data_IF_506751878602
#
_entry.id   IF_506751878602
#
_cell.length_a   1.000
_cell.length_b   1.000
_cell.length_c   1.000
_cell.angle_alpha   90.00
_cell.angle_beta   90.00
_cell.angle_gamma   90.00
#
_symmetry.space_group_name_H-M   'P 1'
#
loop_
_entity.id
_entity.type
_entity.pdbx_description
1 polymer ?
#
# COMPACT_ATOMS: atom_id res chain seq x y z
N UNK A 1 -26.55 -54.70 -14.69
CA UNK A 1 -27.09 -53.42 -14.49
C UNK A 1 -26.12 -52.25 -13.15
N UNK A 2 -25.68 -53.55 -12.43
CA UNK A 2 -24.85 -52.78 -11.08
C UNK A 2 -23.35 -52.18 -11.87
N UNK A 3 -22.63 -52.86 -12.74
CA UNK A 3 -21.79 -52.41 -13.24
C UNK A 3 -21.41 -50.77 -13.72
N UNK A 4 -22.68 -50.56 -14.60
CA UNK A 4 -22.94 -49.62 -15.33
C UNK A 4 -23.39 -47.94 -14.40
N UNK A 5 -23.83 -48.48 -13.36
CA UNK A 5 -24.20 -47.46 -12.34
C UNK A 5 -23.23 -46.60 -11.30
N UNK A 6 -22.01 -48.05 -11.34
CA UNK A 6 -20.75 -47.65 -10.80
C UNK A 6 -20.44 -46.94 -11.48
N UNK A 7 -20.09 -47.06 -12.53
CA UNK A 7 -19.49 -46.03 -13.87
C UNK A 7 -20.20 -44.58 -13.46
N UNK A 8 -21.35 -44.61 -14.01
CA UNK A 8 -21.97 -43.31 -13.80
C UNK A 8 -21.41 -42.87 -12.62
N UNK A 9 -21.58 -42.86 -11.22
CA UNK A 9 -21.32 -42.62 -10.12
C UNK A 9 -19.96 -42.08 -10.10
N UNK A 10 -18.85 -42.55 -10.40
CA UNK A 10 -17.10 -42.26 -10.95
C UNK A 10 -17.24 -41.13 -11.46
N UNK A 11 -18.31 -41.31 -13.08
CA UNK A 11 -18.18 -40.39 -14.35
C UNK A 11 -18.61 -38.51 -13.38
N UNK A 12 -19.75 -38.84 -12.35
CA UNK A 12 -20.44 -37.63 -12.10
C UNK A 12 -19.02 -37.39 -11.03
N UNK A 13 -18.67 -38.03 -9.92
CA UNK A 13 -17.95 -37.58 -9.15
C UNK A 13 -16.51 -36.57 -9.42
N UNK A 14 -16.21 -37.20 -10.97
CA UNK A 14 -14.87 -36.37 -11.79
C UNK A 14 -15.26 -35.74 -12.02
N UNK A 15 -16.52 -35.12 -12.86
CA UNK A 15 -17.01 -34.00 -13.08
C UNK A 15 -17.44 -33.32 -12.25
N UNK A 16 -17.99 -33.02 -10.80
CA UNK A 16 -17.97 -32.32 -9.48
C UNK A 16 -16.90 -31.75 -9.02
N UNK A 17 -15.88 -32.59 -9.02
CA UNK A 17 -14.57 -32.72 -8.47
C UNK A 17 -13.72 -31.38 -10.11
N UNK A 18 -13.42 -31.93 -10.94
CA UNK A 18 -13.73 -30.94 -12.07
C UNK A 18 -13.74 -29.18 -11.89
N UNK A 19 -15.22 -29.28 -11.47
CA UNK A 19 -16.08 -28.61 -11.43
C UNK A 19 -15.68 -27.58 -10.35
N UNK A 20 -15.60 -28.29 -9.32
CA UNK A 20 -15.26 -27.73 -7.81
C UNK A 20 -13.78 -26.98 -7.90
N UNK A 21 -13.20 -27.68 -8.65
CA UNK A 21 -11.06 -27.60 -8.51
C UNK A 21 -11.39 -26.18 -9.36
N UNK A 22 -11.90 -26.36 -11.02
CA UNK A 22 -11.95 -25.20 -11.71
C UNK A 22 -13.00 -24.07 -10.98
N UNK A 23 -13.70 -23.83 -10.38
CA UNK A 23 -14.15 -22.53 -9.73
C UNK A 23 -13.49 -22.27 -8.15
N UNK A 24 -12.54 -23.26 -8.01
CA UNK A 24 -11.81 -22.26 -6.30
C UNK A 24 -11.15 -21.37 -6.57
N UNK A 25 -10.89 -20.64 -6.52
CA UNK A 25 -10.83 -19.53 -6.34
C UNK A 25 -9.57 -19.33 -5.20
N UNK A 26 -8.53 -18.80 -6.30
CA UNK A 26 -7.28 -19.38 -5.67
C UNK A 26 -6.81 -18.25 -4.09
N UNK A 27 -6.19 -19.31 -3.25
CA UNK A 27 -6.04 -18.10 -1.92
C UNK A 27 -5.50 -17.17 -2.53
N UNK A 28 -5.71 -15.86 -2.02
CA UNK A 28 -4.39 -14.59 -1.57
C UNK A 28 -3.11 -14.74 -1.57
N UNK A 29 -2.33 -14.53 -2.19
CA UNK A 29 -0.98 -14.83 -1.97
C UNK A 29 -0.70 -13.36 -1.59
N UNK A 30 0.64 -13.49 -0.39
CA UNK A 30 1.02 -12.33 0.57
C UNK A 30 2.55 -11.73 -0.26
N UNK A 31 2.23 -10.39 0.30
CA UNK A 31 3.29 -9.52 0.01
C UNK A 31 3.72 -8.89 1.52
N UNK A 32 4.70 -9.56 1.49
CA UNK A 32 5.30 -8.87 3.00
C UNK A 32 7.03 -7.96 3.01
N UNK A 33 6.32 -6.73 3.40
CA UNK A 33 7.32 -5.51 3.27
C UNK A 33 7.28 -4.67 4.34
N UNK A 34 8.52 -4.13 5.09
CA UNK A 34 8.66 -3.25 5.61
C UNK A 34 9.39 -2.02 5.25
N UNK A 35 9.06 -0.52 5.14
CA UNK A 35 9.98 0.71 4.81
C UNK A 35 11.41 0.20 5.33
N UNK A 36 12.32 0.64 4.35
CA UNK A 36 13.25 0.43 5.13
C UNK A 36 14.19 -0.97 4.35
N UNK A 37 13.48 -2.10 4.45
CA UNK A 37 14.01 -3.11 3.88
C UNK A 37 14.19 -3.71 2.95
N UNK A 38 15.52 -4.12 2.80
CA UNK A 38 16.19 -4.90 1.07
C UNK A 38 14.68 -5.14 0.34
N UNK A 39 15.19 -5.29 -0.91
CA UNK A 39 14.03 -5.78 -1.51
C UNK A 39 14.59 -7.24 -1.94
N UNK A 40 15.49 -8.07 -1.72
CA UNK A 40 15.78 -9.08 -1.75
C UNK A 40 15.07 -10.20 -0.44
N UNK A 41 14.70 -9.15 0.73
CA UNK A 41 14.30 -9.52 1.69
C UNK A 41 12.73 -10.01 1.84
N UNK A 42 12.11 -8.75 1.03
CA UNK A 42 10.82 -8.76 0.13
C UNK A 42 10.21 -10.14 -0.78
N UNK A 43 11.67 -10.26 -1.51
CA UNK A 43 11.22 -11.29 -2.16
C UNK A 43 11.08 -12.49 -1.46
N UNK A 44 12.24 -13.11 -0.32
CA UNK A 44 12.58 -13.97 0.18
C UNK A 44 11.08 -14.21 0.91
N UNK A 45 10.70 -13.01 1.69
CA UNK A 45 9.36 -13.15 2.86
C UNK A 45 8.03 -13.32 2.35
N UNK A 46 7.94 -13.05 0.62
CA UNK A 46 6.73 -12.81 0.00
C UNK A 46 5.88 -14.36 -0.33
N UNK A 47 5.09 -14.49 -0.45
CA UNK A 47 3.94 -15.79 -1.40
C UNK A 47 3.71 -15.40 -2.62
N UNK A 48 3.85 -13.79 -2.93
CA UNK A 48 3.42 -13.16 -4.09
C UNK A 48 4.74 -13.11 -4.43
N UNK A 49 4.47 -13.11 -6.28
CA UNK A 49 5.83 -13.62 -6.95
C UNK A 49 6.28 -12.20 -7.46
N UNK A 50 7.23 -11.46 -6.21
CA UNK A 50 7.42 -9.94 -6.63
C UNK A 50 8.99 -9.92 -7.76
N UNK A 51 9.01 -10.67 -8.21
CA UNK A 51 10.67 -10.63 -8.74
C UNK A 51 10.01 -10.52 -10.59
N UNK A 52 8.83 -11.35 -10.37
CA UNK A 52 7.55 -11.46 -11.99
C UNK A 52 6.92 -10.24 -12.18
N UNK A 53 6.59 -9.75 -10.83
CA UNK A 53 5.93 -8.16 -11.16
C UNK A 53 6.84 -6.24 -10.39
N UNK A 54 7.82 -6.72 -10.85
CA UNK A 54 8.88 -5.64 -10.48
C UNK A 54 9.50 -5.18 -11.37
N UNK A 55 9.79 -4.15 -11.77
CA UNK A 55 10.21 -2.77 -12.57
C UNK A 55 11.65 -2.46 -11.98
N UNK A 56 12.84 -3.47 -12.13
CA UNK A 56 14.32 -3.39 -11.49
C UNK A 56 14.76 -1.98 -12.66
N UNK A 57 15.42 -0.70 -13.24
CA UNK A 57 16.18 -0.04 -13.93
C UNK A 57 17.43 -0.71 -14.41
N UNK A 58 17.61 -1.40 -14.99
CA UNK A 58 18.88 -1.86 -15.57
C UNK A 58 20.15 -0.56 -14.94
N UNK A 59 21.14 -1.00 -14.53
CA UNK A 59 21.98 -0.47 -13.83
C UNK A 59 22.51 1.25 -14.71
N UNK A 60 21.19 1.92 -13.42
CA UNK A 60 21.41 3.36 -13.32
C UNK A 60 22.85 3.91 -12.89
N UNK A 61 23.41 4.59 -13.90
CA UNK A 61 24.57 5.21 -14.18
C UNK A 61 24.19 6.37 -13.00
N UNK A 62 23.14 7.17 -11.88
CA UNK A 62 23.49 7.44 -11.21
C UNK A 62 23.22 6.55 -9.38
N UNK A 63 23.12 5.92 -10.15
CA UNK A 63 23.07 4.48 -8.77
C UNK A 63 21.87 4.54 -7.65
N UNK A 64 21.03 5.35 -8.41
CA UNK A 64 19.44 5.70 -7.66
C UNK A 64 18.79 3.71 -7.24
N UNK A 65 19.30 3.05 -8.50
CA UNK A 65 19.03 1.48 -8.17
C UNK A 65 16.98 1.75 -7.72
N UNK A 66 16.55 2.97 -8.01
CA UNK A 66 14.60 2.70 -7.76
C UNK A 66 14.06 1.71 -8.80
N UNK A 67 12.86 1.24 -8.11
CA UNK A 67 12.09 0.28 -8.52
C UNK A 67 11.08 -0.04 -7.87
N UNK A 68 10.10 -0.64 -8.85
CA UNK A 68 8.93 -0.79 -8.41
C UNK A 68 8.18 -1.68 -8.80
N UNK A 69 7.64 -2.76 -7.59
CA UNK A 69 6.82 -3.50 -7.84
C UNK A 69 5.20 -3.47 -7.71
N UNK A 70 4.63 -4.12 -9.11
CA UNK A 70 2.96 -3.89 -9.22
C UNK A 70 1.90 -5.05 -8.60
N UNK A 71 1.23 -4.73 -7.96
CA UNK A 71 0.41 -5.75 -7.48
C UNK A 71 -1.12 -4.70 -8.70
N UNK A 72 -1.68 -5.79 -9.82
CA UNK A 72 -2.68 -5.28 -10.57
C UNK A 72 -3.55 -6.48 -10.95
N UNK A 73 -3.21 -8.15 -11.48
CA UNK A 73 -3.50 -8.87 -11.53
C UNK A 73 -4.65 -10.35 -11.00
N UNK A 74 -3.67 -10.03 -9.70
CA UNK A 74 -4.68 -11.23 -8.62
C UNK A 74 -4.60 -10.34 -7.08
N UNK A 75 -5.65 -11.01 -6.83
CA UNK A 75 -5.83 -10.52 -5.11
C UNK A 75 -4.41 -10.91 -4.49
N UNK A 76 -3.92 -9.63 -3.42
CA UNK A 76 -2.64 -9.94 -2.66
C UNK A 76 -3.04 -9.40 -1.00
N UNK A 77 -2.98 -10.36 -0.18
CA UNK A 77 -3.09 -9.68 0.92
C UNK A 77 -1.42 -9.14 1.30
N UNK A 78 -1.13 -7.85 2.07
CA UNK A 78 -0.32 -6.76 2.14
C UNK A 78 -0.03 -6.92 3.77
N UNK A 79 1.55 -7.54 3.77
CA UNK A 79 1.42 -7.14 5.32
C UNK A 79 3.00 -6.26 5.84
N UNK A 80 2.52 -5.63 6.24
CA UNK A 80 3.47 -5.14 7.19
C UNK A 80 4.49 -5.33 8.27
N UNK A 81 5.48 -5.86 7.98
CA UNK A 81 6.30 -6.67 9.10
C UNK A 81 6.96 -6.06 10.14
N UNK A 82 6.54 -5.16 10.75
CA UNK A 82 7.11 -4.94 12.13
C UNK A 82 6.47 -5.10 13.20
N UNK A 83 7.57 -5.17 13.97
CA UNK A 83 7.12 -6.24 15.25
C UNK A 83 6.17 -5.79 16.23
N UNK A 84 6.13 -4.41 16.08
CA UNK A 84 5.42 -3.28 16.85
C UNK A 84 4.19 -2.73 16.19
N UNK A 85 4.88 -1.85 15.02
CA UNK A 85 3.88 -1.35 14.48
C UNK A 85 3.28 -1.95 13.34
N UNK A 86 3.17 -3.22 12.83
CA UNK A 86 2.51 -4.09 11.90
C UNK A 86 0.99 -3.30 11.48
N UNK A 87 0.78 -4.35 10.80
CA UNK A 87 -0.71 -4.28 9.94
C UNK A 87 -1.08 -5.49 8.81
N UNK A 88 -2.12 -5.87 8.44
CA UNK A 88 -2.14 -6.74 7.46
C UNK A 88 -3.22 -5.96 6.82
N UNK A 89 -3.39 -6.07 5.58
CA UNK A 89 -4.40 -5.48 5.12
C UNK A 89 -5.97 -6.65 4.54
N UNK A 90 -6.57 -6.41 3.99
CA UNK A 90 -7.68 -6.75 3.77
C UNK A 90 -7.47 -7.32 1.80
N UNK A 91 -7.39 -8.65 1.32
CA UNK A 91 -7.12 -8.90 -0.18
C UNK A 91 -7.28 -7.40 -1.01
N UNK A 92 -5.99 -6.78 -1.92
CA UNK A 92 -6.08 -5.79 -2.69
C UNK A 92 -6.07 -6.10 -3.87
N UNK A 93 -6.61 -5.53 -5.20
CA UNK A 93 -5.79 -5.58 -6.88
C UNK A 93 -5.47 -4.24 -6.70
N UNK A 94 -4.66 -3.78 -5.88
CA UNK A 94 -4.18 -2.71 -6.48
C UNK A 94 -2.99 -2.27 -4.91
N UNK A 95 -1.74 -2.53 -5.00
CA UNK A 95 -0.37 -1.79 -4.50
C UNK A 95 0.75 -1.61 -5.58
N UNK A 96 1.43 -0.64 -4.53
CA UNK A 96 2.66 -0.25 -5.74
C UNK A 96 3.50 -0.16 -4.65
N UNK A 97 4.59 -0.65 -4.77
CA UNK A 97 5.72 -1.20 -3.75
C UNK A 97 6.64 0.09 -4.19
N UNK A 98 7.56 0.68 -4.24
CA UNK A 98 8.68 1.38 -4.02
C UNK A 98 9.75 1.07 -3.56
N UNK A 99 10.71 1.46 -4.07
CA UNK A 99 12.33 1.11 -3.82
C UNK A 99 12.96 2.39 -4.58
N UNK A 100 13.66 2.48 -3.33
CA UNK A 100 15.27 3.47 -3.64
C UNK A 100 16.68 2.63 -3.08
N UNK A 101 17.11 2.87 -3.60
CA UNK A 101 18.92 2.37 -3.18
C UNK A 101 18.28 0.68 -2.76
N UNK A 102 17.78 0.12 -3.83
CA UNK A 102 17.11 -1.92 -3.50
C UNK A 102 16.60 -1.38 -2.01
N UNK A 103 16.30 -0.86 -1.32
CA UNK A 103 15.08 -0.23 -0.71
C UNK A 103 13.92 -0.38 -0.56
N UNK A 104 12.96 -0.99 0.61
CA UNK A 104 11.83 -0.21 0.31
C UNK A 104 11.64 0.72 0.94
N UNK A 105 11.17 1.87 0.04
CA UNK A 105 11.32 3.31 0.40
C UNK A 105 8.96 3.66 0.49
N UNK A 106 8.29 3.34 -0.21
CA UNK A 106 7.35 3.74 0.04
C UNK A 106 6.23 2.28 -0.27
N UNK A 107 4.83 2.66 0.01
CA UNK A 107 3.80 1.97 -0.53
C UNK A 107 2.58 2.35 -0.79
N UNK A 108 1.76 2.21 -1.59
CA UNK A 108 0.94 2.89 -2.33
C UNK A 108 -0.19 1.90 -2.14
N UNK A 109 -1.79 2.06 -1.90
CA UNK A 109 -2.49 0.62 -2.08
C UNK A 109 -4.02 1.17 -1.67
N UNK A 110 -5.29 0.55 -2.47
CA UNK A 110 -5.76 0.51 -1.60
C UNK A 110 -6.52 -0.84 -1.57
N UNK A 111 -6.91 -0.79 0.02
CA UNK A 111 -6.69 -2.10 0.93
C UNK A 111 -8.32 -2.77 0.49
N UNK A 112 -8.81 -3.17 -0.63
CA UNK A 112 -10.15 -4.01 -1.28
C UNK A 112 -9.88 -4.55 -2.30
N UNK A 113 -10.76 -5.48 -2.31
CA UNK A 113 -10.39 -6.10 -3.91
C UNK A 113 -11.60 -4.82 -4.82
N UNK A 114 -12.17 -4.19 -4.83
CA UNK A 114 -13.11 -3.38 -5.45
C UNK A 114 -13.89 -1.99 -4.53
N UNK A 115 -14.35 -1.34 -5.62
CA UNK A 115 -15.34 -0.20 -5.10
C UNK A 115 -16.34 -0.63 -4.24
N UNK A 116 -16.33 -0.35 -2.81
CA UNK A 116 -17.40 -0.86 -1.67
C UNK A 116 -18.61 0.35 -1.77
N UNK A 117 -20.25 -0.14 -1.39
CA UNK A 117 -20.55 0.60 -0.83
C UNK A 117 -20.43 1.24 0.64
N UNK A 118 -20.82 2.60 1.13
CA UNK A 118 -20.37 3.01 2.03
C UNK A 118 -20.05 2.07 3.62
N UNK A 119 -21.08 1.34 4.13
CA UNK A 119 -20.94 0.53 5.29
C UNK A 119 -20.24 -0.42 5.41
N UNK A 120 -19.70 -1.06 4.06
CA UNK A 120 -18.67 -2.06 3.48
C UNK A 120 -17.32 -1.58 3.89
N UNK A 121 -17.49 -0.64 2.96
CA UNK A 121 -16.13 0.49 3.15
C UNK A 121 -15.34 1.13 4.25
N UNK A 122 -16.65 1.69 5.34
CA UNK A 122 -16.57 1.93 6.70
C UNK A 122 -16.36 0.43 7.82
N UNK A 123 -16.72 -0.70 7.59
CA UNK A 123 -16.24 -1.75 8.30
C UNK A 123 -14.51 -2.11 7.66
N UNK A 124 -14.41 -1.80 6.04
CA UNK A 124 -12.87 -1.84 6.54
C UNK A 124 -11.74 -1.09 6.97
N UNK A 125 -12.29 0.28 6.85
CA UNK A 125 -11.52 1.18 7.63
C UNK A 125 -11.59 1.37 8.72
N UNK A 126 -12.51 0.67 9.81
CA UNK A 126 -12.41 0.60 10.88
C UNK A 126 -11.83 -0.48 11.18
N UNK A 127 -11.87 -1.72 10.50
CA UNK A 127 -10.77 -2.63 11.01
C UNK A 127 -9.08 -2.17 11.10
N UNK A 128 -8.88 -1.69 9.96
CA UNK A 128 -7.18 -1.12 9.63
C UNK A 128 -7.11 -0.11 10.50
N UNK A 129 -8.10 1.12 11.39
CA UNK A 129 -8.00 2.48 11.88
C UNK A 129 -7.87 1.45 13.23
N UNK A 130 -8.37 0.05 14.05
CA UNK A 130 -7.85 -0.23 14.50
C UNK A 130 -6.54 -1.14 14.76
N UNK A 131 -6.29 -1.95 14.13
CA UNK A 131 -5.00 -2.23 13.57
C UNK A 131 -3.85 -1.28 13.73
N UNK A 132 -3.68 0.08 13.28
CA UNK A 132 -3.00 0.80 13.40
C UNK A 132 -2.97 1.74 14.58
N UNK A 133 -4.01 1.71 15.65
CA UNK A 133 -4.09 1.82 17.04
C UNK A 133 -3.21 1.34 17.72
N UNK A 134 -3.60 -0.18 17.90
CA UNK A 134 -3.00 -1.15 18.30
C UNK A 134 -1.54 -1.23 18.12
N UNK A 135 -0.86 -0.86 16.75
CA UNK A 135 0.64 -0.83 16.29
C UNK A 135 0.93 0.53 16.65
N UNK A 136 0.39 1.50 17.43
CA UNK A 136 0.80 2.31 18.30
C UNK A 136 1.24 3.57 17.50
N UNK A 137 0.34 3.85 15.74
CA UNK A 137 0.47 5.07 14.85
C UNK A 137 -0.41 5.90 15.68
N UNK A 138 -0.26 7.30 15.23
CA UNK A 138 -0.47 8.38 16.03
C UNK A 138 -1.13 9.16 15.12
N UNK A 139 -2.16 9.87 15.00
CA UNK A 139 -2.55 11.29 14.36
C UNK A 139 -1.39 12.51 14.47
N UNK A 140 -1.23 12.70 13.14
CA UNK A 140 0.29 13.73 13.26
C UNK A 140 -0.68 15.33 13.58
N UNK A 141 0.30 15.87 14.52
CA UNK A 141 -0.34 17.06 15.61
C UNK A 141 0.16 18.09 14.97
N UNK A 142 0.97 18.06 13.57
CA UNK A 142 1.37 19.54 13.01
C UNK A 142 0.14 19.78 12.26
N UNK A 143 -1.00 19.15 11.46
CA UNK A 143 -1.57 19.34 10.92
C UNK A 143 -3.02 19.16 12.03
N UNK A 144 -4.27 19.17 11.18
CA UNK A 144 -5.95 19.05 12.03
C UNK A 144 -6.33 17.70 11.62
N UNK A 145 -4.94 16.58 11.63
CA UNK A 145 -5.51 15.11 11.68
C UNK A 145 -5.80 14.33 13.12
N UNK A 146 -7.05 13.57 13.05
CA UNK A 146 -7.32 13.22 13.71
C UNK A 146 -7.66 11.77 13.25
N UNK A 147 -8.53 10.51 14.24
CA UNK A 147 -8.74 9.42 13.97
C UNK A 147 -10.25 9.76 13.17
N UNK A 148 -10.41 8.70 11.93
CA UNK A 148 -11.98 8.75 11.85
C UNK A 148 -13.25 8.13 13.09
N UNK A 149 -13.93 9.66 13.09
CA UNK A 149 -14.80 9.57 14.11
C UNK A 149 -15.86 8.37 13.59
N UNK A 150 -15.91 6.78 14.13
CA UNK A 150 -16.56 6.05 13.45
C UNK A 150 -18.00 5.92 14.44
N UNK A 151 -18.13 6.57 15.13
CA UNK A 151 -19.86 6.87 16.25
C UNK A 151 -21.08 6.93 14.52
N UNK A 152 -21.84 6.27 15.67
CA UNK A 152 -23.63 6.41 14.45
C UNK A 152 -23.23 7.64 13.72
N UNK A 153 -23.20 9.20 14.77
CA UNK A 153 -23.18 10.42 14.29
C UNK A 153 -21.93 11.18 13.26
N UNK A 154 -20.94 10.25 13.62
CA UNK A 154 -19.72 10.26 13.59
C UNK A 154 -19.69 9.61 11.82
N UNK A 155 -20.64 8.28 11.34
CA UNK A 155 -20.32 8.12 10.01
C UNK A 155 -21.62 8.41 8.93
N UNK A 156 -22.71 9.30 10.03
CA UNK A 156 -23.38 9.93 9.25
C UNK A 156 -22.86 11.02 8.80
N UNK A 157 -22.15 11.82 9.53
CA UNK A 157 -20.71 13.33 9.25
C UNK A 157 -20.55 12.79 8.12
N UNK A 158 -19.63 11.62 7.98
CA UNK A 158 -19.09 11.19 7.00
C UNK A 158 -19.36 10.96 5.73
N UNK A 159 -20.63 10.50 5.84
CA UNK A 159 -21.45 9.86 4.61
C UNK A 159 -21.87 11.01 3.83
N UNK A 160 -22.30 12.07 4.81
CA UNK A 160 -22.81 13.71 3.83
C UNK A 160 -21.55 14.07 3.56
N UNK A 161 -20.84 14.41 3.40
CA UNK A 161 -19.31 15.00 3.36
C UNK A 161 -18.97 14.65 2.27
N UNK A 162 -19.01 12.81 2.03
CA UNK A 162 -18.52 12.43 0.54
C UNK A 162 -19.46 12.79 -0.42
N UNK A 163 -20.30 14.01 -0.47
CA UNK A 163 -20.96 14.22 -1.47
C UNK A 163 -20.43 15.66 -1.49
N UNK A 164 -19.51 16.38 -1.42
CA UNK A 164 -19.08 18.12 -1.38
C UNK A 164 -17.92 17.55 -2.64
N UNK A 165 -17.88 18.09 -3.48
CA UNK A 165 -17.12 18.28 -4.53
C UNK A 165 -15.69 18.03 -4.19
N UNK A 166 -14.68 17.69 -4.24
CA UNK A 166 -13.81 17.00 -4.54
C UNK A 166 -13.26 16.70 -3.41
N UNK A 167 -14.40 16.36 -1.94
CA UNK A 167 -13.74 15.80 -0.52
C UNK A 167 -13.45 14.57 -0.84
N UNK A 168 -12.32 14.41 0.30
CA UNK A 168 -11.61 13.71 0.49
C UNK A 168 -11.99 13.33 2.05
N UNK A 169 -12.09 12.59 3.34
CA UNK A 169 -11.58 12.41 4.63
C UNK A 169 -10.17 12.08 4.76
N UNK A 170 -9.28 12.51 5.44
CA UNK A 170 -8.21 12.24 4.98
C UNK A 170 -7.53 12.07 6.40
N UNK A 171 -6.51 11.20 6.84
CA UNK A 171 -5.49 11.45 8.60
C UNK A 171 -4.08 11.15 8.15
N UNK A 172 -3.10 12.08 8.16
CA UNK A 172 -2.20 11.87 8.33
C UNK A 172 -1.43 10.96 9.75
N UNK A 173 -1.51 9.73 9.77
CA UNK A 173 -0.55 8.73 11.04
C UNK A 173 0.67 9.06 10.83
N UNK A 174 1.79 8.95 11.70
CA UNK A 174 2.57 8.43 12.00
C UNK A 174 3.61 7.70 13.22
N UNK A 175 4.63 6.70 13.27
CA UNK A 175 5.32 6.13 14.24
C UNK A 175 6.40 7.23 14.49
N UNK A 176 6.58 8.57 15.14
CA UNK A 176 7.65 9.28 15.36
C UNK A 176 9.08 9.12 15.26
N UNK A 177 10.01 9.61 13.75
CA UNK A 177 11.04 9.25 13.50
C UNK A 177 10.77 7.94 13.00
N UNK A 178 10.18 7.19 12.38
CA UNK A 178 10.31 5.44 12.13
C UNK A 178 9.52 5.93 10.48
N UNK A 179 7.97 6.00 10.92
CA UNK A 179 6.94 5.93 9.62
C UNK A 179 5.97 6.74 9.64
N UNK A 180 6.03 7.64 8.24
CA UNK A 180 4.63 8.34 8.01
C UNK A 180 3.53 7.79 6.76
N UNK A 181 2.47 7.84 7.47
CA UNK A 181 0.85 7.29 6.43
C UNK A 181 0.52 8.24 6.19
N UNK A 182 -0.49 8.29 4.99
CA UNK A 182 -1.66 8.83 4.58
C UNK A 182 -2.95 7.60 4.79
N UNK A 183 -4.09 7.73 5.76
CA UNK A 183 -4.91 7.22 5.48
C UNK A 183 -6.43 7.55 5.19
N UNK A 184 -6.86 7.34 4.00
CA UNK A 184 -8.19 8.49 3.50
C UNK A 184 -9.24 7.59 3.32
N UNK A 185 -10.57 8.28 3.22
CA UNK A 185 -11.55 7.43 2.57
C UNK A 185 -12.14 8.34 1.39
N UNK A 186 -12.52 7.83 -0.03
CA UNK A 186 -13.10 8.92 -0.78
C UNK A 186 -14.22 8.27 -1.59
N UNK A 187 -14.91 9.14 -2.04
CA UNK A 187 -15.64 8.76 -3.26
C UNK A 187 -15.50 8.37 -4.45
N UNK A 188 -15.60 6.82 -4.93
CA UNK A 188 -15.21 6.48 -5.88
C UNK A 188 -15.77 6.33 -6.91
N UNK A 189 -16.98 6.63 -6.98
CA UNK A 189 -18.22 6.43 -7.84
C UNK A 189 -19.33 7.20 -7.80
N UNK A 190 -20.19 7.38 -8.16
CA UNK A 190 -21.65 8.37 -8.14
C UNK A 190 -22.16 9.81 -6.87
N UNK A 191 -21.03 9.84 -6.46
CA UNK A 191 -21.26 10.58 -5.37
C UNK A 191 -21.62 12.29 -6.02
N UNK A 192 -20.51 12.84 -7.20
CA UNK A 192 -20.40 13.74 -7.62
C UNK A 192 -21.92 14.18 -8.73
N UNK A 193 -21.93 13.03 -9.32
CA UNK A 193 -23.25 12.88 -10.22
C UNK A 193 -24.36 12.94 -9.70
N UNK A 194 -24.67 12.58 -8.18
CA UNK A 194 -25.62 12.16 -7.24
C UNK A 194 -26.94 11.04 -7.95
N UNK A 195 -25.49 10.09 -8.76
CA UNK A 195 -26.75 9.00 -9.26
C UNK A 195 -25.95 7.45 -8.56
N UNK A 196 -26.60 7.13 -7.92
CA UNK A 196 -26.34 5.86 -7.57
C UNK A 196 -26.14 4.43 -8.28
N UNK A 197 -25.49 3.70 -8.54
CA UNK A 197 -24.68 3.42 -6.95
C UNK A 197 -23.61 4.40 -6.35
N UNK A 198 -23.80 4.54 -5.54
CA UNK A 198 -22.74 4.95 -4.48
C UNK A 198 -20.93 4.26 -4.02
N UNK A 199 -19.96 4.28 -4.49
CA UNK A 199 -19.51 3.73 -3.88
C UNK A 199 -18.10 4.35 -3.89
N UNK A 200 -17.23 3.39 -2.88
CA UNK A 200 -16.11 4.27 -2.01
C UNK A 200 -14.39 3.48 -1.65
N UNK A 201 -13.64 4.15 -2.28
CA UNK A 201 -12.20 3.77 -1.83
C UNK A 201 -11.61 4.16 -0.69
N UNK A 202 -10.86 2.69 -0.17
CA UNK A 202 -9.69 3.34 0.93
C UNK A 202 -8.48 3.78 0.37
N UNK A 203 -7.85 4.54 0.45
CA UNK A 203 -6.53 4.72 -0.30
C UNK A 203 -5.48 4.83 1.36
N UNK A 204 -4.08 4.05 1.07
CA UNK A 204 -3.19 4.30 2.65
C UNK A 204 -1.88 4.35 1.39
N UNK A 205 -1.30 5.21 2.02
CA UNK A 205 -0.13 5.55 1.44
C UNK A 205 1.22 5.45 2.83
N UNK A 206 1.90 4.27 2.96
CA UNK A 206 3.03 4.66 3.88
C UNK A 206 4.75 4.70 3.08
N UNK A 207 5.28 5.36 4.46
CA UNK A 207 6.59 5.60 3.72
C UNK A 207 7.84 6.41 5.53
N UNK A 208 8.32 6.86 4.83
CA UNK A 208 9.31 7.33 6.17
C UNK A 208 8.49 8.27 6.54
N UNK A 209 8.67 8.78 8.32
CA UNK A 209 8.13 9.82 8.91
C UNK A 209 9.36 10.77 8.29
N UNK A 210 8.44 11.93 7.53
CA UNK A 210 9.61 13.25 6.69
C UNK A 210 9.32 14.32 8.00
N UNK A 211 8.83 14.30 8.83
CA UNK A 211 8.77 15.51 9.57
C UNK A 211 10.37 15.80 10.30
N UNK A 212 10.65 16.88 9.97
CA UNK A 212 11.78 17.68 10.86
C UNK A 212 12.83 17.64 9.22
N UNK A 213 13.04 16.80 8.41
CA UNK A 213 13.55 17.10 7.34
C UNK A 213 13.21 18.47 6.56
N UNK A 214 14.38 18.75 5.98
CA UNK A 214 14.77 19.96 5.57
C UNK A 214 14.93 20.00 3.70
N UNK A 215 13.75 20.34 2.76
CA UNK A 215 14.05 20.22 1.35
C UNK A 215 15.38 20.61 1.28
N UNK A 216 15.80 19.84 0.37
CA UNK A 216 17.28 20.01 0.15
C UNK A 216 18.27 19.03 1.15
N UNK A 217 18.37 18.42 1.96
CA UNK A 217 19.07 18.01 3.19
C UNK A 217 19.75 16.67 2.43
N UNK A 218 21.12 16.32 2.17
CA UNK A 218 21.44 15.65 1.17
C UNK A 218 21.69 14.10 2.04
N UNK A 219 21.32 14.44 3.14
CA UNK A 219 21.09 13.25 4.28
C UNK A 219 20.11 12.87 4.84
N UNK A 220 19.15 12.95 3.81
CA UNK A 220 17.76 13.20 4.56
C UNK A 220 17.38 11.15 4.47
N UNK A 221 18.01 10.44 3.40
CA UNK A 221 18.40 9.26 3.38
C UNK A 221 18.53 8.69 3.92
N UNK A 222 20.19 8.75 4.09
CA UNK A 222 21.01 8.12 5.02
C UNK A 222 20.64 7.95 6.62
N UNK A 223 20.04 9.03 7.19
CA UNK A 223 19.17 9.15 7.99
C UNK A 223 18.13 8.19 8.87
N UNK A 224 17.60 8.01 7.78
CA UNK A 224 15.89 7.09 7.24
C UNK A 224 16.40 5.77 7.72
N UNK A 225 17.60 5.41 6.35
CA UNK A 225 17.96 3.93 6.39
C UNK A 225 19.70 3.43 6.90
N UNK A 226 19.51 3.67 7.97
CA UNK A 226 21.30 3.63 8.74
C UNK A 226 21.61 2.71 8.35
N UNK A 227 21.13 1.27 7.41
CA UNK A 227 21.71 0.44 7.17
C UNK A 227 22.08 0.17 5.55
N UNK A 228 21.89 1.98 5.09
CA UNK A 228 22.67 2.23 3.58
C UNK A 228 23.72 2.21 3.82
N UNK A 229 24.92 2.05 3.19
CA UNK A 229 26.31 2.78 3.19
C UNK A 229 26.08 3.09 1.75
N UNK A 230 25.92 4.66 1.11
CA UNK A 230 26.24 5.15 -0.24
C UNK A 230 27.91 4.55 -0.76
N UNK A 231 27.42 4.34 -1.47
CA UNK A 231 28.82 3.85 -2.48
C UNK A 231 29.71 4.78 -2.58
N UNK A 232 30.53 4.89 -2.04
CA UNK A 232 31.56 6.19 -2.55
C UNK A 232 31.89 6.45 -3.94
N UNK A 233 30.93 7.58 -3.92
CA UNK A 233 30.58 8.10 -5.59
C UNK A 233 31.92 8.55 -5.99
N UNK A 234 32.05 8.93 -7.36
CA UNK A 234 33.02 9.96 -7.41
C UNK A 234 33.44 10.89 -7.51
N UNK A 235 33.79 11.58 -6.48
CA UNK A 235 33.73 13.40 -6.39
C UNK A 235 33.00 14.04 -6.85
N UNK A 236 31.83 14.78 -6.87
CA UNK A 236 31.21 15.11 -7.83
C UNK A 236 31.79 16.45 -7.63
N UNK A 237 31.92 16.98 -9.46
CA UNK A 237 32.39 18.14 -10.02
C UNK A 237 32.03 18.65 -9.22
N UNK A 238 33.42 19.89 -9.14
CA UNK A 238 32.98 21.51 -8.17
C UNK A 238 32.88 22.13 -9.40
N UNK A 239 30.89 22.79 -8.98
CA UNK A 239 30.56 23.83 -9.75
C UNK A 239 31.40 25.09 -9.20
N UNK A 240 32.48 25.07 -10.65
CA UNK A 240 33.33 26.33 -10.74
C UNK A 240 32.19 27.27 -10.68
N UNK A 241 31.78 28.10 -9.37
CA UNK A 241 31.03 29.44 -10.16
C UNK A 241 31.49 30.45 -11.00
N UNK A 242 31.45 30.21 -12.54
CA UNK A 242 32.08 30.92 -13.08
C UNK A 242 31.13 32.73 -13.03
N UNK A 243 32.39 33.62 -12.85
CA UNK A 243 32.07 35.01 -12.31
C UNK A 243 31.40 35.73 -14.02
N UNK A 244 30.24 35.62 -14.36
CA UNK A 244 29.64 36.01 -15.33
C UNK A 244 30.73 37.72 -15.49
N UNK A 245 31.16 37.85 -16.74
CA UNK A 245 31.92 39.21 -16.88
C UNK A 245 31.05 39.68 -17.29
N UNK A 246 30.90 41.53 -16.48
CA UNK A 246 30.17 42.31 -16.56
C UNK A 246 29.90 43.05 -17.99
N UNK A 247 29.09 43.48 -18.06
CA UNK A 247 28.99 44.95 -19.30
C UNK A 247 27.94 46.17 -18.21
#
# INVERSE_FOLDING_TARGET
VKVRYRRLVVLAGVIAFGVWFYYRTPEPTVLVFRIGQPFEDVVKNSTFPVMQHSITPAEDPMHLQAGETFVTESAVILKFDDPKHGFTSPPTMFAVLGYMHNTVDTLSTSPMLDKLPFDEAVAVLENLQNQFKAGGWEPYTGDDSTWFDLTPEGKKRLYARMFEPGYAQETTLRVPKKYGMTFRLKCAEGCWTREPPYKFLIDIGVGDDTEGWKPGDPNVWEKSHPAYQAPAGPEQPKFISGRAPGR
#
